data_IF_965850598474
#
_entry.id   IF_965850598474
#
_cell.length_a   1.000
_cell.length_b   1.000
_cell.length_c   1.000
_cell.angle_alpha   90.00
_cell.angle_beta   90.00
_cell.angle_gamma   90.00
#
_symmetry.space_group_name_H-M   'P 1'
#
loop_
_entity.id
_entity.type
_entity.pdbx_description
1 polymer ?
#
# COMPACT_ATOMS: atom_id res chain seq x y z
N UNK A 1 -43.77 -27.13 -44.26
CA UNK A 1 -42.28 -26.07 -43.55
C UNK A 1 -41.46 -26.77 -42.31
N UNK A 2 -42.28 -27.83 -41.80
CA UNK A 2 -41.54 -28.39 -40.52
C UNK A 2 -40.34 -29.19 -41.01
N UNK A 3 -40.47 -30.09 -41.81
CA UNK A 3 -40.09 -31.21 -42.29
C UNK A 3 -38.35 -30.29 -43.42
N UNK A 4 -38.78 -29.30 -43.41
CA UNK A 4 -37.17 -28.94 -44.16
C UNK A 4 -36.38 -28.18 -43.52
N UNK A 5 -36.96 -27.82 -42.37
CA UNK A 5 -35.98 -27.43 -40.88
C UNK A 5 -35.64 -28.28 -40.45
N UNK A 6 -35.97 -29.08 -40.19
CA UNK A 6 -35.51 -30.52 -39.20
C UNK A 6 -34.50 -31.13 -40.32
N UNK A 7 -34.56 -31.12 -41.84
CA UNK A 7 -33.52 -31.89 -42.43
C UNK A 7 -32.41 -30.92 -42.70
N UNK A 8 -32.50 -29.55 -42.86
CA UNK A 8 -31.41 -27.85 -42.78
C UNK A 8 -30.56 -28.42 -41.17
N UNK A 9 -31.09 -28.79 -40.36
CA UNK A 9 -30.82 -28.94 -38.71
C UNK A 9 -29.86 -30.08 -38.46
N UNK A 10 -30.05 -30.91 -39.01
CA UNK A 10 -29.31 -32.38 -38.74
C UNK A 10 -28.52 -32.56 -40.29
N UNK A 11 -28.62 -31.74 -41.32
CA UNK A 11 -27.56 -31.78 -41.94
C UNK A 11 -26.24 -30.91 -41.14
N UNK A 12 -27.05 -29.61 -40.88
CA UNK A 12 -25.46 -28.56 -40.34
C UNK A 12 -25.27 -29.47 -38.92
N UNK A 13 -26.18 -30.38 -38.03
CA UNK A 13 -25.30 -30.95 -37.33
C UNK A 13 -24.26 -31.82 -37.53
N UNK A 14 -24.78 -32.58 -39.00
CA UNK A 14 -23.52 -33.82 -39.16
C UNK A 14 -22.47 -33.13 -39.89
N UNK A 15 -22.38 -31.86 -40.55
CA UNK A 15 -21.43 -30.99 -41.08
C UNK A 15 -20.44 -30.98 -39.33
N UNK A 16 -21.06 -30.52 -38.54
CA UNK A 16 -20.17 -29.78 -37.26
C UNK A 16 -19.90 -31.61 -36.64
N UNK A 17 -20.28 -32.70 -36.85
CA UNK A 17 -19.74 -33.77 -36.35
C UNK A 17 -18.57 -34.04 -37.25
N UNK A 18 -18.72 -33.98 -38.24
CA UNK A 18 -17.75 -34.07 -39.30
C UNK A 18 -16.91 -33.35 -39.23
N UNK A 19 -16.67 -32.29 -39.15
CA UNK A 19 -15.59 -31.00 -38.67
C UNK A 19 -15.05 -31.11 -37.76
N UNK A 20 -15.24 -31.60 -36.54
CA UNK A 20 -15.38 -32.19 -35.47
C UNK A 20 -14.54 -33.14 -35.03
N UNK A 21 -14.89 -34.04 -35.68
CA UNK A 21 -13.81 -35.67 -36.22
C UNK A 21 -12.53 -34.97 -37.11
N UNK A 22 -12.96 -34.23 -38.22
CA UNK A 22 -11.49 -33.84 -38.84
C UNK A 22 -10.65 -33.24 -38.07
N UNK A 23 -11.15 -32.02 -37.62
CA UNK A 23 -10.44 -31.53 -36.46
C UNK A 23 -9.91 -32.60 -35.47
N UNK A 24 -10.40 -33.58 -34.77
CA UNK A 24 -9.75 -34.05 -33.56
C UNK A 24 -8.87 -35.29 -34.66
N UNK A 25 -9.19 -35.73 -35.78
CA UNK A 25 -7.93 -36.71 -36.61
C UNK A 25 -7.22 -35.60 -37.19
N UNK A 26 -7.20 -34.81 -37.75
CA UNK A 26 -6.23 -33.98 -38.31
C UNK A 26 -5.41 -32.92 -37.75
N UNK A 27 -5.83 -32.48 -36.12
CA UNK A 27 -4.95 -31.75 -35.27
C UNK A 27 -3.57 -32.01 -35.02
N UNK A 28 -3.62 -33.05 -34.73
CA UNK A 28 -1.98 -33.62 -34.88
C UNK A 28 -1.33 -33.16 -35.96
N UNK A 29 -1.35 -33.80 -37.60
CA UNK A 29 -0.78 -33.25 -39.22
C UNK A 29 -1.35 -31.82 -38.47
N UNK A 30 -2.09 -30.64 -38.59
CA UNK A 30 -1.88 -29.24 -38.63
C UNK A 30 -0.87 -28.84 -37.36
N UNK A 31 -1.40 -29.50 -36.58
CA UNK A 31 -0.20 -29.15 -35.39
C UNK A 31 1.40 -29.17 -35.57
N UNK A 32 1.50 -30.20 -36.36
CA UNK A 32 3.15 -30.58 -36.48
C UNK A 32 3.31 -29.71 -37.58
N UNK A 33 2.35 -29.18 -38.80
CA UNK A 33 2.64 -28.59 -39.65
C UNK A 33 2.94 -27.05 -39.34
N UNK A 34 2.19 -27.09 -38.06
CA UNK A 34 2.60 -25.17 -37.74
C UNK A 34 4.02 -25.34 -37.11
N UNK A 35 4.49 -26.32 -35.90
CA UNK A 35 5.44 -26.25 -35.30
C UNK A 35 6.32 -26.51 -36.46
N UNK A 36 6.19 -27.56 -37.57
CA UNK A 36 7.60 -27.61 -38.51
C UNK A 36 7.67 -26.06 -38.58
N UNK A 37 6.67 -25.65 -39.45
CA UNK A 37 7.09 -24.26 -39.98
C UNK A 37 7.48 -23.06 -39.01
N UNK A 38 6.80 -22.71 -37.89
CA UNK A 38 7.42 -21.95 -37.02
C UNK A 38 8.93 -22.67 -36.30
N UNK A 39 9.20 -23.76 -36.27
CA UNK A 39 10.61 -24.51 -35.78
C UNK A 39 11.48 -23.89 -37.14
N UNK A 40 11.12 -24.12 -38.10
CA UNK A 40 11.79 -23.75 -39.50
C UNK A 40 12.26 -21.84 -39.34
N UNK A 41 11.55 -21.18 -39.23
CA UNK A 41 11.78 -19.85 -38.73
C UNK A 41 12.51 -18.89 -37.91
N UNK A 42 11.78 -20.14 -36.60
CA UNK A 42 13.08 -19.59 -35.69
C UNK A 42 14.32 -20.29 -35.31
N UNK A 43 14.46 -21.13 -36.27
CA UNK A 43 15.96 -21.90 -36.26
C UNK A 43 16.65 -21.50 -37.34
N UNK A 44 16.04 -21.47 -38.22
CA UNK A 44 16.95 -20.99 -39.74
C UNK A 44 17.05 -19.76 -40.35
N UNK A 45 16.12 -18.99 -39.87
CA UNK A 45 15.88 -17.09 -40.46
C UNK A 45 17.22 -17.17 -39.67
N UNK A 46 17.63 -15.56 -40.38
CA UNK A 46 18.63 -14.32 -39.47
C UNK A 46 17.56 -13.97 -38.43
N UNK A 47 19.03 -13.75 -37.16
CA UNK A 47 18.60 -13.53 -35.85
C UNK A 47 17.58 -11.64 -36.30
N UNK A 48 17.92 -10.91 -37.60
CA UNK A 48 17.12 -9.67 -37.29
C UNK A 48 15.72 -9.85 -38.07
N UNK A 49 15.89 -10.92 -38.73
CA UNK A 49 14.61 -11.50 -39.25
C UNK A 49 13.70 -12.33 -38.43
N UNK A 50 13.80 -12.90 -37.10
CA UNK A 50 13.60 -13.55 -36.53
C UNK A 50 12.90 -13.27 -35.17
N UNK A 51 11.89 -13.76 -34.84
CA UNK A 51 11.15 -13.39 -33.64
C UNK A 51 11.70 -13.48 -32.27
N UNK A 52 12.81 -14.36 -32.07
CA UNK A 52 14.17 -14.84 -31.16
C UNK A 52 14.78 -13.74 -31.33
N UNK A 53 14.82 -11.88 -31.83
CA UNK A 53 15.32 -11.25 -31.62
C UNK A 53 14.88 -10.50 -30.38
N UNK A 54 13.27 -10.55 -30.57
CA UNK A 54 12.63 -10.53 -29.15
C UNK A 54 13.17 -10.63 -27.77
N UNK A 55 13.63 -11.57 -27.62
CA UNK A 55 14.58 -12.24 -26.23
C UNK A 55 15.69 -11.28 -26.29
N UNK A 56 16.69 -10.68 -26.89
CA UNK A 56 17.57 -9.70 -25.56
C UNK A 56 16.97 -8.07 -25.95
N UNK A 57 16.18 -7.91 -26.35
CA UNK A 57 15.24 -6.71 -26.96
C UNK A 57 14.38 -6.88 -25.04
N UNK A 58 13.95 -8.03 -24.67
CA UNK A 58 13.47 -8.06 -23.41
C UNK A 58 14.33 -7.99 -22.21
N UNK A 59 14.99 -8.63 -22.90
CA UNK A 59 16.14 -8.62 -21.32
C UNK A 59 16.83 -7.75 -21.48
N UNK A 60 16.98 -6.95 -22.31
CA UNK A 60 18.15 -5.39 -22.48
C UNK A 60 17.03 -3.82 -21.56
N UNK A 61 15.72 -4.15 -22.53
CA UNK A 61 14.95 -3.05 -22.49
C UNK A 61 14.01 -3.62 -20.66
N UNK A 62 13.78 -4.62 -20.45
CA UNK A 62 12.57 -5.33 -19.58
C UNK A 62 11.15 -5.24 -20.53
N UNK A 63 10.24 -6.41 -20.27
CA UNK A 63 9.28 -6.44 -20.42
C UNK A 63 7.93 -5.57 -20.85
N UNK A 64 8.17 -4.86 -19.07
CA UNK A 64 7.45 -3.99 -18.45
C UNK A 64 8.03 -2.73 -19.05
N UNK A 65 9.33 -2.37 -19.14
CA UNK A 65 9.29 -0.62 -19.97
C UNK A 65 9.04 -1.05 -21.33
N UNK A 66 8.97 -2.10 -22.54
CA UNK A 66 8.78 -2.31 -23.71
C UNK A 66 6.91 -2.37 -23.80
N UNK A 67 6.12 -2.89 -22.65
CA UNK A 67 4.75 -2.70 -22.68
C UNK A 67 4.48 -1.33 -22.27
N UNK A 68 4.78 -0.86 -21.63
CA UNK A 68 4.68 1.15 -20.98
C UNK A 68 5.13 2.06 -22.02
N UNK A 69 6.25 1.11 -23.14
CA UNK A 69 6.87 2.35 -24.33
C UNK A 69 5.41 2.31 -25.41
N UNK A 70 5.10 1.25 -25.44
CA UNK A 70 3.90 0.55 -26.27
C UNK A 70 2.68 1.69 -25.99
N UNK A 71 2.24 1.15 -24.54
CA UNK A 71 0.98 2.16 -23.74
C UNK A 71 1.12 3.73 -24.60
N UNK A 72 2.51 4.12 -24.03
CA UNK A 72 2.90 5.52 -24.75
C UNK A 72 2.93 5.76 -25.77
N UNK A 73 3.45 5.00 -26.77
CA UNK A 73 2.97 5.33 -28.02
C UNK A 73 1.45 5.29 -28.82
N UNK A 74 0.81 4.15 -28.13
CA UNK A 74 -0.70 4.48 -28.85
C UNK A 74 -1.20 5.21 -28.05
N UNK A 75 -1.52 6.39 -27.13
CA UNK A 75 -2.01 6.86 -25.94
C UNK A 75 -1.49 8.22 -26.55
N UNK A 76 0.08 8.49 -26.51
CA UNK A 76 0.07 9.65 -26.42
C UNK A 76 0.31 10.55 -25.05
N UNK A 77 -0.11 9.76 -24.14
CA UNK A 77 -0.64 10.37 -22.44
C UNK A 77 0.49 9.57 -21.47
N UNK A 78 0.55 10.61 -20.34
CA UNK A 78 0.74 10.12 -19.33
C UNK A 78 0.24 8.88 -18.42
N UNK A 79 1.31 7.55 -18.62
CA UNK A 79 0.50 6.29 -17.86
C UNK A 79 0.57 6.69 -16.09
N UNK A 80 -0.58 5.92 -16.26
CA UNK A 80 -0.78 5.52 -14.80
C UNK A 80 -0.99 4.03 -14.44
N UNK A 81 0.30 3.86 -13.81
CA UNK A 81 0.76 2.58 -13.43
C UNK A 81 -0.15 2.30 -11.80
N UNK A 82 -0.83 0.95 -11.56
CA UNK A 82 -1.37 0.86 -10.40
C UNK A 82 -0.30 0.02 -9.50
N UNK A 83 0.05 0.04 -8.57
CA UNK A 83 0.55 -0.61 -7.43
C UNK A 83 1.80 0.36 -6.95
N UNK A 84 2.14 1.18 -7.65
CA UNK A 84 3.58 1.55 -6.98
C UNK A 84 4.57 1.30 -8.03
N UNK A 85 6.23 0.94 -7.21
CA UNK A 85 7.30 0.94 -8.27
C UNK A 85 7.45 -0.26 -8.52
N UNK A 86 8.23 -0.76 -9.44
CA UNK A 86 8.18 -2.41 -9.52
C UNK A 86 10.29 -2.56 -9.30
N UNK A 87 10.52 -1.60 -9.05
CA UNK A 87 12.26 -1.34 -8.93
C UNK A 87 12.17 -2.11 -7.78
N UNK A 88 13.74 -2.76 -7.90
CA UNK A 88 14.25 -3.53 -6.72
C UNK A 88 15.25 -1.85 -6.14
N UNK A 89 14.38 -2.00 -4.55
CA UNK A 89 15.09 -1.15 -3.66
C UNK A 89 15.58 -1.80 -2.26
N UNK A 90 16.65 -1.32 -1.63
CA UNK A 90 17.25 -2.15 -0.40
C UNK A 90 16.08 -1.98 0.71
N UNK A 91 15.81 -3.26 1.04
CA UNK A 91 14.63 -4.25 1.51
C UNK A 91 14.94 -4.63 2.71
N UNK A 92 13.75 -5.34 3.67
CA UNK A 92 14.21 -6.03 5.22
C UNK A 92 14.46 -7.00 5.21
N UNK A 93 14.93 -7.74 4.22
CA UNK A 93 15.19 -9.06 4.41
C UNK A 93 16.38 -9.83 4.29
N UNK A 94 17.56 -8.39 4.64
CA UNK A 94 18.64 -8.87 4.92
C UNK A 94 18.84 -8.98 6.52
N UNK A 95 17.87 -8.30 7.01
CA UNK A 95 17.98 -7.76 8.33
C UNK A 95 16.93 -9.44 8.94
N UNK A 96 17.48 -9.58 10.33
CA UNK A 96 16.92 -10.82 11.01
C UNK A 96 17.08 -10.51 12.08
N UNK A 97 16.03 -10.97 13.08
CA UNK A 97 16.06 -10.83 14.51
C UNK A 97 16.88 -11.92 15.52
N UNK A 98 17.28 -11.41 16.78
CA UNK A 98 18.49 -12.67 17.45
C UNK A 98 17.67 -13.26 18.43
N UNK A 99 17.37 -14.31 17.95
CA UNK A 99 16.90 -15.46 18.72
C UNK A 99 17.00 -15.48 20.64
N UNK A 100 16.51 -15.80 21.26
CA UNK A 100 16.59 -15.44 22.88
C UNK A 100 17.41 -17.62 22.74
N UNK A 101 18.27 -17.59 23.54
CA UNK A 101 18.63 -19.11 23.52
C UNK A 101 19.20 -19.41 25.07
N UNK A 102 19.76 -18.45 25.78
CA UNK A 102 20.41 -18.24 26.57
C UNK A 102 20.50 -17.41 27.69
N UNK A 103 20.66 -16.11 26.92
CA UNK A 103 20.49 -14.82 28.04
C UNK A 103 20.10 -13.62 26.80
N UNK A 104 18.66 -13.34 27.06
CA UNK A 104 17.67 -14.09 27.52
C UNK A 104 17.00 -15.43 27.49
N UNK A 105 16.61 -16.35 28.04
CA UNK A 105 15.50 -17.32 27.44
C UNK A 105 14.18 -16.58 26.75
N UNK A 106 13.70 -17.49 25.68
CA UNK A 106 12.36 -17.03 25.29
C UNK A 106 11.56 -17.56 26.26
N UNK A 107 10.46 -16.41 26.17
CA UNK A 107 8.86 -16.93 27.08
C UNK A 107 7.89 -17.87 26.66
N UNK A 108 6.66 -18.10 27.56
CA UNK A 108 6.33 -19.10 27.29
C UNK A 108 5.65 -18.83 25.24
N UNK A 109 5.17 -19.95 24.55
CA UNK A 109 4.39 -19.81 23.73
C UNK A 109 3.19 -19.12 23.57
N UNK A 110 2.53 -19.31 25.16
CA UNK A 110 0.65 -18.78 24.97
C UNK A 110 0.91 -17.94 25.93
N UNK A 111 1.92 -17.12 26.45
CA UNK A 111 1.96 -15.80 26.91
C UNK A 111 1.69 -14.46 26.44
N UNK A 112 0.93 -13.87 27.33
CA UNK A 112 0.40 -12.81 26.14
C UNK A 112 1.42 -11.51 26.19
N UNK A 113 1.15 -10.97 24.75
CA UNK A 113 2.45 -10.34 24.76
C UNK A 113 1.73 -8.57 24.39
N UNK A 114 2.12 -7.80 24.95
CA UNK A 114 2.16 -6.21 24.92
C UNK A 114 2.43 -5.58 23.94
N UNK A 115 1.22 -5.46 22.57
CA UNK A 115 1.59 -4.93 21.71
C UNK A 115 1.07 -3.69 21.40
N UNK A 116 0.07 -2.97 22.57
CA UNK A 116 -0.73 -1.88 22.10
C UNK A 116 0.07 -0.80 21.88
N UNK A 117 -0.23 0.55 21.41
CA UNK A 117 0.63 1.69 20.53
C UNK A 117 -0.68 2.86 21.00
N UNK A 118 -0.02 3.91 21.32
CA UNK A 118 -0.50 5.32 21.61
C UNK A 118 0.03 6.33 20.43
N UNK A 119 -0.47 7.01 19.80
CA UNK A 119 0.00 8.05 18.80
C UNK A 119 -0.62 8.90 19.29
N UNK A 120 0.59 10.09 18.88
CA UNK A 120 0.50 11.70 19.16
C UNK A 120 0.40 11.60 20.73
N UNK A 121 1.30 11.18 21.80
CA UNK A 121 1.31 11.24 23.15
C UNK A 121 0.99 12.39 23.89
N UNK A 122 1.61 13.53 23.15
CA UNK A 122 1.48 15.02 23.42
C UNK A 122 0.14 15.67 23.33
N UNK A 123 -0.22 14.80 22.39
CA UNK A 123 -1.69 15.34 21.98
C UNK A 123 -2.77 15.69 23.31
N UNK A 124 -3.88 16.09 23.53
CA UNK A 124 -4.79 15.93 24.48
C UNK A 124 -5.61 15.03 24.52
N UNK A 125 -6.44 14.19 23.11
CA UNK A 125 -7.01 13.29 23.26
C UNK A 125 -5.85 12.52 22.46
N UNK A 126 -5.03 11.49 22.93
CA UNK A 126 -3.87 10.92 22.29
C UNK A 126 -4.98 9.82 21.65
N UNK A 127 -4.64 9.00 20.35
CA UNK A 127 -5.38 7.45 19.87
C UNK A 127 -4.98 6.49 20.35
N UNK A 128 -5.77 5.57 21.35
CA UNK A 128 -5.10 4.68 21.50
C UNK A 128 -5.75 3.41 20.87
N UNK A 129 -4.34 2.48 20.48
CA UNK A 129 -5.00 1.27 19.19
C UNK A 129 -4.83 -0.08 20.10
N UNK A 130 -4.98 -1.34 19.37
CA UNK A 130 -4.73 -2.44 20.34
C UNK A 130 -3.43 -3.01 19.82
N UNK A 131 -3.55 -2.54 18.42
CA UNK A 131 -2.21 -3.14 17.37
C UNK A 131 -1.75 -2.14 16.61
N UNK A 132 -0.68 -2.55 16.45
CA UNK A 132 0.57 -1.49 15.80
C UNK A 132 0.73 -1.31 14.32
N UNK A 133 -0.55 -2.23 13.78
CA UNK A 133 -0.58 -1.88 12.41
C UNK A 133 -1.86 -1.09 12.09
N UNK A 134 -2.63 -0.27 11.14
CA UNK A 134 -3.39 0.64 10.85
C UNK A 134 -3.57 0.27 9.28
N UNK A 135 -4.71 0.58 8.50
CA UNK A 135 -5.46 0.66 7.57
C UNK A 135 -4.52 2.06 6.79
N UNK A 136 -4.12 2.32 6.03
CA UNK A 136 -3.21 3.53 5.25
C UNK A 136 -4.46 3.85 4.34
N UNK A 137 -4.60 5.00 4.08
CA UNK A 137 -5.50 5.95 3.55
C UNK A 137 -5.56 5.37 2.05
N UNK A 138 -6.65 5.21 1.60
CA UNK A 138 -7.21 4.18 0.52
C UNK A 138 -8.53 5.00 -0.19
N UNK A 139 -8.74 5.80 -0.72
CA UNK A 139 -9.54 6.62 -1.22
C UNK A 139 -11.03 5.98 -1.54
N UNK A 140 -12.07 6.42 -0.73
CA UNK A 140 -13.50 5.71 -1.20
C UNK A 140 -13.88 6.62 -2.50
N UNK A 141 -13.95 6.16 -3.50
CA UNK A 141 -14.73 6.66 -5.42
C UNK A 141 -13.68 7.21 -6.44
N UNK A 142 -12.37 7.35 -5.49
CA UNK A 142 -10.79 7.86 -6.67
C UNK A 142 -10.59 6.26 -6.45
N UNK A 143 -10.41 5.41 -5.63
CA UNK A 143 -9.78 4.15 -5.71
C UNK A 143 -10.49 3.20 -5.36
N UNK A 144 -11.20 3.06 -4.08
CA UNK A 144 -12.00 1.91 -3.75
C UNK A 144 -13.40 2.36 -3.42
N UNK A 145 -14.05 1.01 -3.75
CA UNK A 145 -15.64 0.65 -3.96
C UNK A 145 -16.16 0.61 -2.59
N UNK A 146 -17.01 1.29 -2.15
CA UNK A 146 -18.08 1.77 -0.67
C UNK A 146 -17.35 0.86 -0.11
N UNK A 147 -17.83 -0.99 -0.79
CA UNK A 147 -18.08 -1.94 -0.43
C UNK A 147 -17.15 -2.49 0.69
N UNK A 148 -15.83 -2.25 -0.26
CA UNK A 148 -14.31 -2.75 0.09
C UNK A 148 -14.06 -1.43 1.27
N UNK A 149 -14.53 -0.23 0.68
CA UNK A 149 -14.44 0.75 2.39
C UNK A 149 -14.98 0.27 3.74
N UNK A 150 -16.10 -0.07 3.74
CA UNK A 150 -17.24 -0.47 4.85
C UNK A 150 -16.69 -1.63 5.70
N UNK A 151 -16.26 -2.87 4.42
CA UNK A 151 -15.44 -4.05 4.97
C UNK A 151 -14.22 -3.78 6.23
N UNK A 152 -13.06 -2.77 5.46
CA UNK A 152 -12.13 -2.08 5.41
C UNK A 152 -12.62 -2.07 7.36
N UNK A 153 -13.50 -1.23 7.42
CA UNK A 153 -13.76 0.06 8.68
C UNK A 153 -14.41 -0.93 9.49
N UNK A 154 -15.41 -1.87 9.01
CA UNK A 154 -15.89 -2.66 10.05
C UNK A 154 -14.63 -3.90 10.87
N UNK A 155 -13.62 -4.26 10.17
CA UNK A 155 -12.66 -4.98 10.41
C UNK A 155 -11.81 -4.30 11.61
N UNK A 156 -11.26 -3.06 10.73
CA UNK A 156 -10.49 -1.98 11.81
C UNK A 156 -10.74 -2.37 12.88
N UNK A 157 -12.28 -1.82 13.35
CA UNK A 157 -13.48 -1.84 14.46
C UNK A 157 -12.67 -2.97 15.70
N UNK A 158 -13.37 -3.88 14.64
CA UNK A 158 -13.03 -5.71 15.29
C UNK A 158 -11.97 -6.00 15.73
N UNK A 159 -10.34 -5.73 14.95
CA UNK A 159 -9.25 -5.63 15.54
C UNK A 159 -9.05 -4.56 16.37
N UNK A 160 -9.73 -3.74 16.76
CA UNK A 160 -9.23 -2.45 17.61
C UNK A 160 -8.66 -1.94 16.92
N UNK A 161 -7.92 -1.07 15.94
CA UNK A 161 -7.14 -0.44 15.03
C UNK A 161 -7.66 0.38 14.62
N UNK A 162 -7.17 1.71 13.76
CA UNK A 162 -7.81 2.95 12.49
C UNK A 162 -7.36 2.31 11.46
N UNK A 163 -8.51 3.02 10.84
CA UNK A 163 -8.79 3.57 9.75
C UNK A 163 -8.66 5.01 9.06
N UNK A 164 -7.84 5.11 7.97
CA UNK A 164 -7.71 6.12 6.97
C UNK A 164 -8.39 6.17 6.18
N UNK A 165 -9.36 7.44 5.68
CA UNK A 165 -9.81 7.98 4.88
C UNK A 165 -9.63 8.32 3.11
N UNK A 166 -8.13 8.18 3.30
CA UNK A 166 -7.82 8.47 2.02
C UNK A 166 -8.11 9.94 1.55
N UNK A 167 -7.96 10.45 0.41
CA UNK A 167 -8.48 11.45 -0.41
C UNK A 167 -9.66 11.67 -0.97
N UNK A 168 -10.31 10.51 -1.10
CA UNK A 168 -11.66 10.86 -1.60
C UNK A 168 -13.03 11.69 -0.61
N UNK A 169 -14.32 11.11 -0.86
CA UNK A 169 -15.12 11.55 -0.55
C UNK A 169 -15.25 10.40 0.89
N UNK A 170 -15.72 10.82 1.74
CA UNK A 170 -16.05 10.47 3.39
C UNK A 170 -17.73 9.78 3.66
N UNK A 171 -17.95 8.71 3.38
CA UNK A 171 -18.88 8.09 3.68
C UNK A 171 -19.55 7.92 4.76
N UNK A 172 -20.85 8.97 5.18
CA UNK A 172 -20.86 8.57 6.71
C UNK A 172 -21.08 7.09 7.72
N UNK A 173 -22.05 6.33 6.54
CA UNK A 173 -21.54 4.70 6.94
C UNK A 173 -20.24 4.15 7.35
N UNK A 174 -19.15 4.29 6.62
CA UNK A 174 -17.69 3.82 6.62
C UNK A 174 -17.55 4.68 7.93
N UNK A 175 -17.85 5.90 8.36
CA UNK A 175 -17.17 6.71 10.15
C UNK A 175 -18.19 5.57 11.25
N UNK A 176 -19.73 5.73 10.83
CA UNK A 176 -20.23 4.60 11.69
C UNK A 176 -19.91 3.16 12.05
N UNK A 177 -18.71 3.19 10.90
CA UNK A 177 -18.41 1.26 10.96
C UNK A 177 -17.12 1.51 11.81
N UNK A 178 -16.40 2.61 11.33
CA UNK A 178 -15.26 2.52 12.03
C UNK A 178 -15.09 2.58 13.59
N UNK A 179 -14.27 1.84 14.19
CA UNK A 179 -13.88 2.15 15.74
C UNK A 179 -13.01 3.24 15.84
N UNK A 180 -11.67 3.48 14.89
CA UNK A 180 -10.93 5.05 15.55
C UNK A 180 -11.02 5.33 13.87
N UNK A 181 -11.05 6.56 13.95
CA UNK A 181 -11.08 7.05 12.23
C UNK A 181 -10.06 7.78 12.22
N UNK A 182 -9.36 7.94 10.97
CA UNK A 182 -8.06 9.27 10.56
C UNK A 182 -8.64 9.71 9.41
N UNK A 183 -8.94 10.70 9.62
CA UNK A 183 -9.83 11.93 8.85
C UNK A 183 -8.32 12.40 7.51
N UNK A 184 -7.96 11.88 6.61
CA UNK A 184 -7.11 12.76 5.54
C UNK A 184 -7.21 13.85 4.93
N UNK A 185 -6.72 14.93 6.15
CA UNK A 185 -7.05 16.27 5.25
C UNK A 185 -5.53 16.93 3.95
N UNK A 186 -6.70 16.55 3.14
CA UNK A 186 -6.24 16.24 1.58
C UNK A 186 -5.87 17.91 0.58
N UNK A 187 -5.51 17.83 0.02
CA UNK A 187 -5.62 19.22 -0.54
C UNK A 187 -6.57 19.58 -2.16
N UNK A 188 -7.95 18.86 -1.54
CA UNK A 188 -9.50 18.40 -2.04
C UNK A 188 -9.80 19.68 -1.90
N UNK A 189 -11.41 20.02 -2.16
CA UNK A 189 -12.55 20.88 -1.91
C UNK A 189 -13.26 20.31 -0.62
N UNK A 190 -13.56 18.80 -1.09
CA UNK A 190 -14.30 18.02 -0.54
C UNK A 190 -13.79 17.35 0.99
N UNK A 191 -14.25 16.58 2.09
CA UNK A 191 -14.18 16.14 3.20
C UNK A 191 -13.32 17.43 4.37
N UNK A 192 -14.42 18.40 4.37
CA UNK A 192 -13.60 19.32 4.82
C UNK A 192 -14.53 19.90 6.12
N UNK A 193 -15.98 19.08 6.08
CA UNK A 193 -16.85 19.74 6.58
C UNK A 193 -16.58 20.01 8.63
N UNK A 194 -16.71 20.40 8.86
CA UNK A 194 -16.09 21.07 10.29
C UNK A 194 -16.78 19.42 11.41
N UNK A 195 -17.89 19.21 11.21
CA UNK A 195 -18.93 18.00 11.78
C UNK A 195 -18.15 16.47 11.18
N UNK A 196 -17.46 16.83 10.00
CA UNK A 196 -16.93 15.10 10.05
C UNK A 196 -15.49 15.78 10.13
N UNK A 197 -14.95 16.69 10.76
CA UNK A 197 -13.53 17.01 11.12
C UNK A 197 -13.47 17.10 12.93
N UNK A 198 -14.52 17.28 13.36
CA UNK A 198 -14.62 17.39 14.56
C UNK A 198 -14.83 15.18 15.39
N UNK A 199 -15.71 14.36 14.20
CA UNK A 199 -15.68 12.74 14.36
C UNK A 199 -14.32 12.55 14.44
N UNK A 200 -13.30 12.57 14.01
CA UNK A 200 -12.04 11.64 13.85
C UNK A 200 -11.28 11.83 15.25
N UNK A 201 -10.59 10.61 15.11
CA UNK A 201 -9.99 10.64 16.36
C UNK A 201 -8.68 10.53 16.21
N UNK A 202 -8.21 10.97 14.31
CA UNK A 202 -6.53 11.46 14.33
C UNK A 202 -6.73 12.64 13.08
N UNK A 203 -6.34 13.85 12.89
CA UNK A 203 -6.40 14.40 11.32
C UNK A 203 -4.75 13.66 10.51
N UNK A 204 -4.67 13.60 9.52
CA UNK A 204 -3.71 12.96 8.98
C UNK A 204 -3.51 14.50 7.67
N UNK A 205 -2.94 15.70 7.85
CA UNK A 205 -2.50 16.06 6.57
C UNK A 205 -1.44 15.79 5.62
N UNK A 206 -2.24 15.14 4.20
CA UNK A 206 -1.21 14.75 3.14
C UNK A 206 -0.39 15.87 2.64
N UNK A 207 0.62 15.65 2.84
CA UNK A 207 1.64 16.65 1.98
C UNK A 207 1.73 15.59 0.65
N UNK A 208 2.06 14.69 0.54
CA UNK A 208 2.59 13.89 -0.55
C UNK A 208 2.73 12.15 0.08
N UNK A 209 2.91 11.45 -0.96
CA UNK A 209 2.84 9.90 -0.72
C UNK A 209 4.28 9.27 -1.42
N UNK A 210 4.75 7.77 -1.33
CA UNK A 210 5.72 7.77 -1.69
C UNK A 210 5.66 7.43 -3.19
N UNK A 211 4.33 7.66 -3.71
CA UNK A 211 4.10 6.95 -5.49
C UNK A 211 4.06 8.01 -6.66
N UNK A 212 3.44 8.93 -5.57
CA UNK A 212 3.18 10.72 -6.27
C UNK A 212 4.02 11.81 -5.67
N UNK A 213 4.60 11.59 -5.19
CA UNK A 213 5.10 12.69 -4.15
C UNK A 213 4.51 13.42 -3.57
N UNK A 214 4.22 14.98 -3.99
CA UNK A 214 2.95 15.85 -3.40
C UNK A 214 2.13 16.63 -4.26
N UNK A 215 2.37 15.93 -5.55
CA UNK A 215 2.00 16.35 -6.69
C UNK A 215 0.18 16.12 -6.65
N UNK A 216 -0.29 17.16 -7.32
CA UNK A 216 -1.79 16.62 -7.55
C UNK A 216 -2.30 16.43 -8.64
N UNK A 217 -3.53 16.06 -9.01
CA UNK A 217 -4.34 15.01 -10.09
C UNK A 217 -5.76 15.97 -10.20
N UNK A 218 -6.13 15.30 -11.76
CA UNK A 218 -7.45 15.60 -11.79
C UNK A 218 -8.30 13.94 -12.50
N UNK A 219 -9.26 13.92 -12.12
CA UNK A 219 -10.01 12.94 -12.20
C UNK A 219 -11.40 12.96 -13.06
N UNK A 220 -11.67 12.91 -13.75
CA UNK A 220 -12.65 12.85 -15.58
C UNK A 220 -13.81 12.43 -14.85
N UNK A 221 -14.80 13.21 -15.25
CA UNK A 221 -16.35 12.98 -14.48
C UNK A 221 -17.04 11.72 -14.96
N UNK A 222 -16.55 11.07 -15.71
CA UNK A 222 -16.42 9.27 -16.10
C UNK A 222 -16.02 8.66 -15.02
N UNK A 223 -14.51 8.91 -14.57
CA UNK A 223 -14.33 8.31 -13.67
C UNK A 223 -14.64 8.42 -12.35
N UNK A 224 -15.11 9.26 -11.56
CA UNK A 224 -16.36 9.27 -10.56
C UNK A 224 -17.40 10.07 -11.00
N UNK A 225 -18.43 8.79 -10.84
CA UNK A 225 -19.59 8.44 -11.21
C UNK A 225 -20.54 8.54 -9.77
N UNK A 226 -21.70 9.07 -9.38
CA UNK A 226 -22.96 8.62 -8.85
C UNK A 226 -22.77 8.86 -7.16
N UNK A 227 -22.84 8.16 -6.56
CA UNK A 227 -22.79 8.54 -5.12
C UNK A 227 -21.28 9.00 -4.35
N UNK A 228 -19.72 7.98 -5.65
CA UNK A 228 -18.90 9.20 -5.02
C UNK A 228 -18.68 10.36 -5.41
N UNK A 229 -19.35 10.70 -6.11
CA UNK A 229 -19.44 12.53 -6.59
C UNK A 229 -20.34 13.23 -5.91
N UNK A 230 -21.47 12.65 -4.89
CA UNK A 230 -22.63 13.19 -4.36
C UNK A 230 -21.86 13.90 -3.14
N UNK A 231 -21.36 12.67 -2.72
CA UNK A 231 -20.64 12.23 -1.18
C UNK A 231 -19.45 13.41 -1.33
N UNK A 232 -18.72 14.04 -2.69
CA UNK A 232 -17.50 15.11 -2.77
C UNK A 232 -18.58 15.95 -2.67
N UNK A 233 -19.44 16.59 -2.95
CA UNK A 233 -20.09 17.93 -3.57
C UNK A 233 -19.69 18.43 -4.88
N UNK A 234 -19.65 17.26 -5.84
CA UNK A 234 -18.97 17.55 -6.87
C UNK A 234 -20.33 17.59 -8.05
N UNK A 235 -20.68 18.85 -8.91
CA UNK A 235 -21.77 18.98 -9.70
C UNK A 235 -21.47 17.96 -10.44
N UNK A 236 -22.94 17.58 -11.78
CA UNK A 236 -22.59 16.70 -12.59
C UNK A 236 -21.41 17.46 -13.96
N UNK A 237 -20.52 16.59 -14.46
CA UNK A 237 -19.72 16.64 -15.50
C UNK A 237 -18.27 17.92 -14.99
N UNK A 238 -18.19 17.88 -13.25
CA UNK A 238 -17.27 18.78 -12.60
C UNK A 238 -15.89 17.51 -13.01
N UNK A 239 -14.49 18.43 -12.74
CA UNK A 239 -13.57 17.41 -12.65
C UNK A 239 -13.37 17.10 -11.24
N UNK A 240 -13.16 16.38 -10.67
CA UNK A 240 -12.08 15.94 -9.26
C UNK A 240 -11.02 16.69 -9.16
N UNK A 241 -11.10 17.53 -8.48
CA UNK A 241 -9.52 17.95 -8.38
C UNK A 241 -8.91 18.15 -7.50
N UNK A 242 -7.44 17.57 -7.30
CA UNK A 242 -6.51 17.11 -5.86
C UNK A 242 -5.76 18.21 -6.49
N UNK A 243 -5.27 19.90 -5.64
CA UNK A 243 -4.53 20.46 -5.47
C UNK A 243 -3.30 20.26 -5.58
N UNK A 244 -2.10 20.93 -5.37
CA UNK A 244 -0.79 20.53 -5.44
C UNK A 244 0.06 21.24 -3.89
N UNK A 245 -0.96 22.65 -3.81
CA UNK A 245 -1.30 23.19 -2.14
C UNK A 245 -2.54 23.41 -2.15
N UNK A 246 -2.30 23.49 -0.51
CA UNK A 246 -3.37 23.89 0.11
C UNK A 246 -3.74 24.92 0.24
N UNK A 247 -2.99 26.01 -0.01
CA UNK A 247 -3.19 27.80 0.00
C UNK A 247 -2.86 28.10 -1.22
N UNK A 248 -2.81 29.40 -2.06
CA UNK A 248 -2.32 29.96 -3.39
C UNK A 248 -1.24 30.65 -2.57
N UNK A 249 0.51 30.66 -2.92
CA UNK A 249 1.29 31.03 -2.15
C UNK A 249 1.75 30.40 -0.79
N UNK A 250 1.19 28.96 -0.48
CA UNK A 250 1.38 28.83 1.08
C UNK A 250 2.64 28.87 1.41
N UNK A 251 2.67 28.98 2.77
CA UNK A 251 3.97 29.51 3.61
C UNK A 251 4.08 27.99 4.92
N UNK A 252 5.06 28.04 5.26
CA UNK A 252 5.11 26.94 6.59
C UNK A 252 4.25 27.51 7.49
N UNK A 253 4.26 28.92 7.46
CA UNK A 253 2.98 29.66 8.69
C UNK A 253 1.85 29.48 8.48
N UNK A 254 1.18 29.01 7.31
CA UNK A 254 0.02 28.88 6.50
C UNK A 254 -0.15 27.54 6.87
N UNK A 255 0.45 26.26 7.06
CA UNK A 255 0.20 25.53 7.56
C UNK A 255 0.66 24.87 8.75
N UNK A 256 1.16 26.05 9.92
CA UNK A 256 1.33 25.91 11.19
C UNK A 256 -0.33 26.26 11.41
N UNK A 257 -1.07 27.24 10.93
CA UNK A 257 -2.16 28.23 11.21
C UNK A 257 -3.34 27.10 11.13
N UNK A 258 -3.38 26.25 9.86
CA UNK A 258 -3.70 24.89 9.55
C UNK A 258 -3.98 23.76 10.32
N UNK A 259 -2.78 23.47 11.55
CA UNK A 259 -2.51 23.10 12.39
C UNK A 259 -3.23 22.95 13.73
N UNK A 260 -3.12 24.27 14.03
CA UNK A 260 -3.42 24.70 15.21
C UNK A 260 -5.08 24.99 14.75
N UNK A 261 -5.55 25.05 13.90
CA UNK A 261 -7.11 25.27 12.95
C UNK A 261 -7.80 23.99 13.50
N UNK A 262 -7.49 22.99 13.08
CA UNK A 262 -7.69 21.50 13.05
C UNK A 262 -7.67 20.91 14.42
N UNK A 263 -6.48 21.81 15.22
CA UNK A 263 -6.64 21.22 16.70
C UNK A 263 -7.68 21.48 17.46
N UNK A 264 -7.85 23.25 17.04
CA UNK A 264 -8.66 24.07 17.70
C UNK A 264 -10.54 23.20 17.98
N UNK A 265 -10.70 22.71 16.26
CA UNK A 265 -11.96 22.26 15.51
C UNK A 265 -12.07 20.66 16.52
N UNK A 266 -10.85 20.11 16.46
CA UNK A 266 -11.23 18.15 17.35
C UNK A 266 -11.32 18.16 18.48
N UNK A 267 -11.17 19.47 19.04
CA UNK A 267 -10.65 19.24 20.47
C UNK A 267 -9.71 19.07 21.01
N UNK A 268 -8.05 18.50 20.26
CA UNK A 268 -7.09 18.33 20.71
C UNK A 268 -6.85 16.98 20.27
N UNK A 269 -7.53 16.28 19.31
CA UNK A 269 -7.10 14.86 18.69
C UNK A 269 -5.50 15.35 17.88
N UNK A 270 -5.04 13.87 17.67
CA UNK A 270 -3.42 14.12 17.29
C UNK A 270 -3.46 14.93 15.91
N UNK A 271 -2.82 15.65 15.88
CA UNK A 271 -2.23 16.16 14.36
C UNK A 271 -0.92 15.86 13.64
N UNK A 272 -1.35 15.19 12.50
CA UNK A 272 0.09 15.18 11.65
C UNK A 272 0.13 15.36 10.43
N UNK A 273 1.30 14.67 9.75
CA UNK A 273 1.55 15.42 8.61
C UNK A 273 1.80 13.46 7.76
N UNK A 274 1.17 13.41 6.71
CA UNK A 274 2.22 12.23 5.65
C UNK A 274 2.87 12.91 4.38
N UNK A 275 3.65 12.20 4.17
CA UNK A 275 4.64 12.66 3.04
C UNK A 275 5.66 11.82 2.49
N UNK A 276 5.52 11.95 1.39
CA UNK A 276 6.93 10.84 0.77
C UNK A 276 8.53 10.97 1.28
N UNK A 277 9.34 10.14 1.58
CA UNK A 277 10.40 9.95 1.81
C UNK A 277 11.17 10.25 1.17
N UNK A 278 12.04 11.88 0.83
CA UNK A 278 12.73 12.31 0.04
C UNK A 278 14.32 12.55 0.89
N UNK A 279 15.44 12.69 -0.28
CA UNK A 279 16.57 13.09 0.06
C UNK A 279 17.10 14.12 1.56
N UNK A 280 15.84 15.05 1.33
CA UNK A 280 16.13 16.11 2.40
C UNK A 280 15.07 16.13 3.88
N UNK A 281 14.84 14.34 3.97
CA UNK A 281 14.02 13.89 5.12
C UNK A 281 14.43 14.91 6.23
N UNK A 282 15.75 15.19 6.76
CA UNK A 282 15.64 15.63 8.07
C UNK A 282 15.28 17.38 7.87
N UNK A 283 15.17 18.05 7.02
CA UNK A 283 14.67 19.50 6.66
C UNK A 283 13.23 19.47 7.12
N UNK A 284 12.93 18.39 5.76
CA UNK A 284 11.14 18.01 6.54
C UNK A 284 10.86 17.33 7.57
N UNK A 285 11.63 17.29 8.01
CA UNK A 285 11.11 16.37 10.00
C UNK A 285 11.27 17.67 10.76
N UNK A 286 12.34 19.11 10.30
CA UNK A 286 12.21 20.08 11.07
C UNK A 286 11.57 20.49 10.83
N UNK A 287 10.84 21.38 9.39
CA UNK A 287 9.86 21.44 9.56
C UNK A 287 8.61 21.67 10.57
N UNK A 288 8.57 20.17 10.31
CA UNK A 288 7.27 19.41 10.61
C UNK A 288 7.27 19.24 12.52
N UNK A 289 8.38 19.60 13.08
CA UNK A 289 8.41 19.78 14.35
C UNK A 289 8.31 21.24 14.66
N UNK A 290 8.75 22.36 13.71
CA UNK A 290 8.05 23.54 14.07
C UNK A 290 6.57 24.12 14.01
N UNK A 291 6.01 22.85 13.28
CA UNK A 291 4.53 23.38 12.44
C UNK A 291 4.06 22.62 14.21
N UNK A 292 4.78 21.79 15.20
CA UNK A 292 3.77 21.43 16.06
C UNK A 292 3.01 20.00 15.73
N UNK A 293 3.21 19.42 15.25
CA UNK A 293 2.55 18.47 14.76
C UNK A 293 2.90 17.18 16.06
N UNK A 294 1.73 16.20 16.38
CA UNK A 294 1.92 14.94 16.95
C UNK A 294 2.28 13.32 16.50
N UNK A 295 2.10 13.89 15.12
CA UNK A 295 2.96 12.89 14.36
C UNK A 295 3.30 12.44 13.13
N UNK A 296 3.83 12.11 12.79
CA UNK A 296 4.44 11.85 11.33
C UNK A 296 4.40 10.93 10.64
N UNK A 297 3.82 10.81 9.48
CA UNK A 297 4.16 9.54 8.38
C UNK A 297 5.15 9.51 7.07
N UNK A 298 5.75 8.63 7.21
CA UNK A 298 7.24 8.58 6.17
C UNK A 298 6.66 7.09 5.51
N UNK A 299 6.43 7.80 4.52
CA UNK A 299 5.77 6.97 2.93
C UNK A 299 7.00 6.58 2.26
N UNK A 300 8.01 5.60 2.24
CA UNK A 300 9.11 5.34 1.40
C UNK A 300 8.54 5.26 0.42
N UNK A 301 9.47 5.57 -1.06
CA UNK A 301 9.50 5.37 -2.31
C UNK A 301 8.81 3.77 -3.11
N UNK A 302 8.95 2.68 -2.23
CA UNK A 302 7.64 1.24 -2.45
C UNK A 302 6.36 1.54 -2.00
N UNK A 303 5.84 2.78 -1.56
CA UNK A 303 4.75 2.73 -1.98
C UNK A 303 3.53 2.59 -2.88
N UNK A 304 2.50 1.96 -2.99
CA UNK A 304 1.60 1.97 -4.09
C UNK A 304 0.17 3.33 -4.31
N UNK A 305 0.04 2.72 -5.17
CA UNK A 305 -1.22 3.99 -5.43
C UNK A 305 -2.37 3.00 -6.64
N UNK A 306 -3.69 3.65 -6.56
CA UNK A 306 -4.46 3.34 -7.42
C UNK A 306 -3.63 3.31 -9.11
N UNK A 307 -2.85 4.43 -9.30
CA UNK A 307 -2.41 5.53 -10.44
C UNK A 307 -1.82 6.30 -10.13
N UNK A 308 0.04 5.48 -10.66
CA UNK A 308 0.34 6.94 -10.73
C UNK A 308 1.36 7.19 -11.77
N UNK A 309 1.94 8.16 -12.51
CA UNK A 309 2.90 8.23 -13.19
C UNK A 309 4.51 7.60 -13.11
N UNK A 310 4.93 6.46 -13.67
CA UNK A 310 5.78 5.12 -13.66
C UNK A 310 7.03 6.39 -12.91
N UNK A 311 7.57 7.62 -13.81
CA UNK A 311 8.55 8.42 -13.53
C UNK A 311 8.14 8.81 -11.82
N UNK A 312 7.15 9.11 -11.61
CA UNK A 312 6.60 9.61 -10.14
C UNK A 312 7.17 8.29 -8.97
N UNK A 313 6.66 6.98 -9.68
CA UNK A 313 6.82 6.40 -8.45
C UNK A 313 8.09 5.30 -8.85
N UNK A 314 8.80 5.78 -9.98
CA UNK A 314 10.32 4.81 -9.59
C UNK A 314 11.42 5.87 -9.85
N UNK A 315 11.43 7.05 -10.37
CA UNK A 315 12.52 8.00 -10.09
C UNK A 315 12.35 9.02 -8.89
N UNK A 316 11.44 8.80 -8.44
CA UNK A 316 11.61 9.98 -6.92
C UNK A 316 10.98 9.54 -5.35
N UNK A 317 12.11 10.08 -4.43
CA UNK A 317 11.93 9.47 -2.81
C UNK A 317 13.27 8.49 -2.50
N UNK A 318 13.07 8.00 -1.35
CA UNK A 318 14.19 7.20 -0.90
C UNK A 318 13.67 5.72 -0.53
N UNK A 319 14.15 4.55 -0.57
CA UNK A 319 13.59 3.29 0.43
C UNK A 319 13.03 3.43 1.18
N UNK A 320 12.11 2.57 1.78
CA UNK A 320 11.54 2.72 2.93
C UNK A 320 12.25 2.70 4.35
N UNK A 321 13.34 1.74 4.14
CA UNK A 321 14.13 1.19 5.25
C UNK A 321 15.21 2.53 5.47
N UNK A 322 15.63 3.13 4.33
CA UNK A 322 16.45 4.47 4.53
C UNK A 322 15.73 5.58 5.15
N UNK A 323 14.48 5.61 4.79
CA UNK A 323 13.45 6.72 5.60
C UNK A 323 13.25 6.51 6.87
N UNK A 324 13.02 5.07 7.79
CA UNK A 324 12.60 4.98 8.27
C UNK A 324 13.72 5.35 9.83
N UNK A 325 15.03 4.55 8.84
CA UNK A 325 16.27 4.88 9.83
C UNK A 325 16.97 6.42 10.10
N UNK A 326 17.09 6.96 9.30
CA UNK A 326 16.85 8.45 9.00
C UNK A 326 15.85 9.33 9.78
N UNK A 327 15.10 9.23 9.43
CA UNK A 327 13.44 9.85 10.58
C UNK A 327 13.72 9.10 11.88
N UNK A 328 13.81 8.22 12.49
CA UNK A 328 14.22 7.39 14.24
C UNK A 328 15.52 8.45 14.39
N UNK A 329 16.56 8.62 13.62
CA UNK A 329 18.12 9.17 14.09
C UNK A 329 17.90 10.60 14.44
N UNK A 330 17.27 10.86 13.53
CA UNK A 330 16.77 12.75 13.25
C UNK A 330 16.03 13.31 14.28
N UNK A 331 14.85 12.26 14.59
CA UNK A 331 13.83 12.44 15.82
C UNK A 331 14.63 12.38 17.08
N UNK A 332 15.66 11.37 17.34
CA UNK A 332 16.30 11.47 18.41
C UNK A 332 17.26 12.62 18.71
N UNK A 333 17.99 12.86 17.45
CA UNK A 333 18.72 13.79 18.03
C UNK A 333 18.28 14.99 18.11
N UNK A 334 16.89 15.69 17.44
CA UNK A 334 15.88 16.45 17.87
C UNK A 334 15.47 16.44 19.44
N UNK A 335 15.86 15.33 19.88
CA UNK A 335 15.33 14.98 21.17
C UNK A 335 13.39 15.09 21.19
N UNK A 336 12.82 14.52 19.90
CA UNK A 336 11.41 14.47 20.05
C UNK A 336 10.72 12.81 19.88
N UNK A 337 12.09 11.94 19.80
CA UNK A 337 11.28 10.43 20.00
C UNK A 337 10.91 10.28 20.60
N UNK A 338 9.48 9.32 21.44
CA UNK A 338 8.49 9.55 22.38
C UNK A 338 7.92 10.90 22.23
N UNK A 339 7.98 11.83 21.84
CA UNK A 339 6.99 13.21 22.24
C UNK A 339 6.24 13.24 20.53
N UNK A 340 6.55 12.54 19.31
CA UNK A 340 6.33 12.95 18.08
C UNK A 340 6.25 11.32 17.69
N UNK A 341 5.06 10.82 17.60
CA UNK A 341 5.30 9.56 17.05
C UNK A 341 5.46 9.13 15.51
N UNK A 342 5.95 8.26 15.56
CA UNK A 342 6.82 8.26 13.74
C UNK A 342 5.88 6.97 13.32
N UNK A 343 5.09 6.94 11.71
CA UNK A 343 4.11 5.88 11.35
C UNK A 343 5.00 5.69 9.89
N UNK A 344 5.20 4.44 9.47
CA UNK A 344 6.02 4.10 8.40
C UNK A 344 4.85 3.27 7.44
N UNK A 345 5.32 3.57 6.45
CA UNK A 345 4.64 3.24 4.89
C UNK A 345 5.68 2.90 4.02
N UNK A 346 5.08 2.02 2.87
CA UNK A 346 5.89 1.90 1.63
C UNK A 346 6.14 0.46 2.04
N UNK A 347 5.74 -0.56 0.71
CA UNK A 347 6.73 -1.59 0.83
C UNK A 347 6.74 -2.76 1.78
N UNK A 348 5.75 -2.71 2.83
CA UNK A 348 5.85 -3.48 3.94
C UNK A 348 4.77 -4.04 3.47
N UNK A 349 4.95 -5.86 3.41
CA UNK A 349 3.98 -6.79 2.95
C UNK A 349 4.04 -7.69 3.98
N UNK A 350 4.44 -8.30 5.17
CA UNK A 350 4.70 -9.27 6.10
C UNK A 350 4.39 -9.19 7.53
N UNK A 351 4.52 -9.89 7.99
CA UNK A 351 4.49 -9.59 9.57
C UNK A 351 5.72 -9.22 10.11
N UNK A 352 6.81 -9.90 9.48
CA UNK A 352 8.69 -9.84 9.65
C UNK A 352 8.67 -8.28 8.69
N UNK A 353 8.00 -7.53 7.99
CA UNK A 353 8.77 -6.38 7.35
C UNK A 353 8.27 -5.26 8.34
N UNK A 354 6.25 -5.70 9.11
CA UNK A 354 5.97 -4.40 9.93
C UNK A 354 7.12 -4.57 11.41
N UNK A 355 7.48 -5.84 11.87
CA UNK A 355 7.95 -6.31 12.98
C UNK A 355 9.96 -5.48 12.99
N UNK A 356 9.81 -5.08 11.78
CA UNK A 356 11.34 -4.76 12.04
C UNK A 356 11.39 -3.67 11.31
N UNK A 357 10.30 -2.54 11.07
CA UNK A 357 10.47 -1.34 11.18
C UNK A 357 9.93 -0.79 12.47
N UNK A 358 9.16 -1.74 12.88
CA UNK A 358 9.04 -1.11 14.85
C UNK A 358 10.40 -1.09 15.50
N UNK A 359 11.23 -2.14 15.25
CA UNK A 359 12.30 -2.40 16.06
C UNK A 359 13.55 -1.38 15.42
N UNK A 360 13.52 -1.16 14.44
CA UNK A 360 13.87 0.37 13.61
C UNK A 360 13.76 1.28 14.60
N UNK A 361 12.48 1.50 14.97
CA UNK A 361 12.02 2.81 15.90
C UNK A 361 10.95 3.48 15.57
N UNK A 362 10.35 2.71 14.22
CA UNK A 362 8.73 3.33 14.07
C UNK A 362 7.55 3.25 15.68
N UNK A 363 6.18 3.61 15.46
CA UNK A 363 5.46 3.98 16.69
C UNK A 363 4.60 2.97 15.80
N UNK A 364 4.21 3.30 14.67
CA UNK A 364 3.20 2.76 13.78
C UNK A 364 3.34 2.31 12.53
N UNK A 365 2.40 1.21 11.52
CA UNK A 365 3.02 0.98 10.39
C UNK A 365 1.68 1.55 9.91
N UNK A 366 1.37 1.51 8.67
CA UNK A 366 -0.21 1.70 7.71
C UNK A 366 0.37 0.72 6.78
N UNK A 367 -0.39 0.19 6.74
CA UNK A 367 -0.81 -1.70 5.87
C UNK A 367 -1.58 -1.04 4.68
N UNK A 368 -1.08 -0.87 3.41
CA UNK A 368 -1.84 -0.43 2.24
C UNK A 368 -1.81 -1.93 1.06
N UNK A 369 -0.93 -2.45 0.36
CA UNK A 369 -1.25 -3.47 -0.47
C UNK A 369 -1.14 -4.84 0.12
N UNK A 370 -0.78 -5.05 0.99
CA UNK A 370 -1.21 -6.10 1.75
C UNK A 370 -2.63 -6.84 2.50
N UNK A 371 -3.11 -5.29 2.92
CA UNK A 371 -4.64 -5.17 2.80
C UNK A 371 -5.45 -5.33 2.35
N UNK A 372 -5.30 -4.45 1.10
CA UNK A 372 -5.56 -4.89 0.05
C UNK A 372 -6.18 -5.77 -1.14
N UNK A 373 -5.10 -7.10 -0.77
CA UNK A 373 -5.07 -8.26 -1.58
C UNK A 373 -5.82 -9.34 -0.07
N UNK A 374 -5.68 -8.93 0.84
CA UNK A 374 -6.16 -9.64 1.88
C UNK A 374 -7.52 -9.79 2.26
N UNK A 375 -8.32 -8.39 2.04
CA UNK A 375 -9.60 -8.08 1.99
C UNK A 375 -10.23 -8.40 0.62
N UNK A 376 -9.83 -8.95 -0.37
CA UNK A 376 -10.22 -9.26 -1.30
C UNK A 376 -10.30 -10.81 -1.72
N UNK A 377 -9.46 -11.57 -0.94
CA UNK A 377 -8.57 -13.29 -0.66
C UNK A 377 -9.38 -13.87 -1.81
N UNK A 378 -10.55 -14.26 -0.78
CA UNK A 378 -12.05 -14.56 -1.09
C UNK A 378 -12.83 -14.67 -2.37
N UNK A 379 -12.82 -13.20 -2.65
CA UNK A 379 -13.51 -12.81 -3.56
C UNK A 379 -12.54 -12.72 -5.25
N UNK A 380 -11.44 -12.36 -4.95
CA UNK A 380 -10.37 -12.79 -6.20
C UNK A 380 -10.48 -13.09 -7.53
N UNK A 381 -11.16 -14.36 -7.14
CA UNK A 381 -11.44 -15.53 -8.42
C UNK A 381 -12.67 -14.93 -8.84
N UNK A 382 -13.34 -14.07 -8.63
CA UNK A 382 -14.39 -13.13 -9.05
C UNK A 382 -14.47 -12.60 -10.81
N UNK A 383 -13.26 -12.25 -10.17
CA UNK A 383 -12.55 -11.75 -11.59
C UNK A 383 -11.08 -12.13 -12.45
N UNK A 384 -10.78 -13.62 -12.29
CA UNK A 384 -9.51 -14.25 -12.44
C UNK A 384 -10.56 -15.10 -13.79
N UNK A 385 -9.86 -15.65 -14.43
CA UNK A 385 -8.42 -15.56 -15.18
C UNK A 385 -8.55 -14.24 -16.07
N UNK A 386 -9.72 -13.86 -16.28
CA UNK A 386 -9.81 -12.63 -17.64
C UNK A 386 -9.37 -11.64 -17.33
N UNK A 387 -9.61 -10.91 -16.02
CA UNK A 387 -9.26 -9.76 -15.41
C UNK A 387 -8.35 -9.47 -13.93
N UNK A 388 -7.64 -8.40 -13.70
CA UNK A 388 -7.02 -8.45 -12.58
C UNK A 388 -7.45 -8.92 -11.37
N UNK A 389 -7.39 -9.31 -10.00
CA UNK A 389 -8.20 -9.72 -8.81
C UNK A 389 -8.78 -8.02 -7.85
N UNK A 390 -7.76 -7.45 -8.63
CA UNK A 390 -8.31 -6.00 -7.81
C UNK A 390 -9.30 -5.14 -8.85
N UNK A 391 -9.61 -5.54 -9.45
CA UNK A 391 -11.24 -5.16 -10.08
C UNK A 391 -12.59 -5.70 -9.67
N UNK A 392 -12.32 -6.25 -8.53
CA UNK A 392 -13.81 -6.50 -7.36
C UNK A 392 -13.14 -5.68 -6.20
N UNK A 393 -12.18 -4.85 -6.23
CA UNK A 393 -12.26 -3.97 -5.19
C UNK A 393 -12.24 -2.29 -5.74
N UNK A 394 -11.79 -2.35 -6.61
CA UNK A 394 -11.86 -0.80 -7.27
C UNK A 394 -13.43 -0.30 -7.87
N UNK A 395 -13.19 0.98 -7.31
CA UNK A 395 -14.40 1.94 -7.59
C UNK A 395 -14.89 1.61 -9.03
N UNK A 396 -14.12 1.74 -10.07
CA UNK A 396 -14.53 1.48 -11.28
C UNK A 396 -14.35 -0.17 -11.75
N UNK A 397 -14.18 -0.59 -10.86
CA UNK A 397 -13.79 -2.07 -10.94
C UNK A 397 -15.04 -3.10 -11.81
N UNK A 398 -15.21 -3.99 -12.57
CA UNK A 398 -15.92 -4.27 -13.24
C UNK A 398 -16.69 -5.73 -11.75
N UNK A 399 -16.20 -5.67 -11.29
CA UNK A 399 -16.61 -7.08 -10.44
C UNK A 399 -16.81 -6.25 -9.07
N UNK A 400 -16.85 -4.84 -8.34
CA UNK A 400 -17.06 -4.49 -7.42
C UNK A 400 -18.45 -4.79 -6.80
N UNK A 401 -19.33 -4.90 -7.65
CA UNK A 401 -21.02 -5.28 -6.95
C UNK A 401 -21.04 -6.65 -6.64
N UNK A 402 -20.22 -7.71 -6.94
CA UNK A 402 -19.91 -8.95 -6.73
C UNK A 402 -19.20 -8.88 -5.29
N UNK A 403 -18.45 -8.24 -4.59
CA UNK A 403 -17.87 -7.92 -3.40
C UNK A 403 -18.89 -8.08 -2.02
N UNK A 404 -18.08 -9.05 -1.46
CA UNK A 404 -19.59 -9.13 -0.21
C UNK A 404 -18.87 -8.40 0.71
N UNK A 405 -19.03 -7.66 1.62
CA UNK A 405 -18.89 -6.45 2.99
C UNK A 405 -18.26 -7.55 3.73
N UNK A 406 -19.04 -8.71 4.67
CA UNK A 406 -19.00 -9.66 5.26
C UNK A 406 -17.34 -10.75 5.14
N UNK A 407 -17.15 -10.98 3.59
CA UNK A 407 -16.00 -11.65 3.65
C UNK A 407 -15.01 -10.77 3.55
N UNK A 408 -14.82 -9.82 3.16
CA UNK A 408 -13.79 -8.91 3.11
C UNK A 408 -13.96 -8.53 4.64
N UNK A 409 -14.65 -8.34 5.61
CA UNK A 409 -14.71 -7.89 6.92
C UNK A 409 -13.36 -9.50 7.33
N UNK A 410 -14.18 -10.25 7.16
CA UNK A 410 -13.53 -11.48 7.55
C UNK A 410 -12.21 -11.73 7.25
N UNK A 411 -11.62 -11.68 6.38
CA UNK A 411 -10.51 -11.75 5.52
C UNK A 411 -9.64 -10.53 5.98
N UNK A 412 -9.94 -9.20 6.31
CA UNK A 412 -9.47 -8.96 6.64
C UNK A 412 -8.69 -8.94 8.18
N UNK A 413 -9.93 -9.19 9.19
CA UNK A 413 -9.76 -9.61 10.45
C UNK A 413 -8.95 -10.77 10.21
N UNK A 414 -8.68 -11.95 9.94
CA UNK A 414 -8.05 -12.79 9.91
C UNK A 414 -6.51 -12.57 9.65
N UNK A 415 -6.70 -11.48 8.57
CA UNK A 415 -4.69 -11.44 8.24
C UNK A 415 -4.07 -10.46 9.30
N UNK A 416 -4.96 -9.57 9.79
CA UNK A 416 -4.86 -8.46 11.48
C UNK A 416 -4.49 -9.61 12.19
N UNK A 417 -4.97 -10.75 12.41
CA UNK A 417 -4.96 -11.53 13.75
C UNK A 417 -4.02 -12.66 13.82
N UNK A 418 -3.93 -12.83 12.76
CA UNK A 418 -2.75 -13.81 11.81
C UNK A 418 -1.07 -13.10 11.91
N UNK A 419 -1.25 -11.66 11.55
CA UNK A 419 -0.01 -11.12 11.33
C UNK A 419 0.27 -10.39 12.70
N UNK A 420 -0.31 -10.10 13.49
CA UNK A 420 -0.09 -9.76 14.95
C UNK A 420 0.21 -11.12 16.08
N UNK A 421 -0.22 -12.29 16.06
CA UNK A 421 0.12 -13.52 16.51
C UNK A 421 1.73 -14.45 16.25
N UNK A 422 1.93 -13.44 14.63
CA UNK A 422 3.25 -14.01 14.36
C UNK A 422 4.03 -12.87 14.80
N UNK A 423 3.92 -11.70 15.02
CA UNK A 423 4.80 -10.26 15.74
C UNK A 423 4.99 -10.69 16.67
N UNK A 424 3.64 -11.70 18.07
CA UNK A 424 4.24 -11.70 19.30
C UNK A 424 4.66 -13.11 19.74
N UNK A 425 4.63 -13.65 18.54
CA UNK A 425 5.70 -15.12 18.50
C UNK A 425 6.86 -14.70 18.45
N UNK A 426 7.39 -14.15 17.06
CA UNK A 426 8.89 -13.40 17.64
C UNK A 426 8.82 -12.72 18.35
N UNK A 427 8.36 -11.88 19.22
CA UNK A 427 8.90 -11.32 20.61
C UNK A 427 8.80 -12.40 21.44
N UNK A 428 8.23 -13.61 21.72
CA UNK A 428 8.51 -14.41 22.82
C UNK A 428 9.35 -15.31 22.28
N UNK A 429 9.70 -15.60 21.36
CA UNK A 429 11.46 -15.88 20.72
C UNK A 429 11.98 -14.58 21.34
N UNK A 430 12.36 -13.84 20.87
CA UNK A 430 13.35 -12.87 21.32
C UNK A 430 13.40 -12.71 22.97
N UNK A 431 12.75 -13.52 24.01
CA UNK A 431 12.42 -13.45 25.51
C UNK A 431 11.50 -12.27 25.85
N UNK A 432 10.85 -11.41 24.91
CA UNK A 432 9.95 -9.99 25.33
C UNK A 432 9.16 -10.43 25.56
N UNK A 433 8.25 -9.65 26.70
CA UNK A 433 6.67 -9.13 27.26
C UNK A 433 5.88 -8.36 26.35
N UNK A 434 6.99 -7.45 25.84
CA UNK A 434 6.03 -5.96 24.87
C UNK A 434 6.49 -5.32 23.63
N UNK A 435 6.12 -5.39 23.19
CA UNK A 435 6.76 -4.45 21.77
C UNK A 435 7.47 -2.76 22.19
N UNK A 436 6.87 -2.87 23.46
CA UNK A 436 8.06 -1.55 24.12
C UNK A 436 9.54 -2.23 24.80
N UNK A 437 9.89 -3.00 24.69
CA UNK A 437 10.73 -3.69 24.57
C UNK A 437 11.67 -4.18 23.50
N UNK A 438 11.12 -3.90 22.11
CA UNK A 438 11.51 -4.28 20.70
C UNK A 438 12.86 -2.75 20.81
N UNK A 439 13.79 -3.07 20.16
CA UNK A 439 14.56 -2.05 19.78
C UNK A 439 15.52 -2.90 18.67
N UNK A 440 16.38 -1.85 17.88
CA UNK A 440 17.33 -1.68 17.08
C UNK A 440 18.65 -2.86 17.49
N UNK A 441 18.77 -3.02 18.83
CA UNK A 441 19.49 -3.91 19.62
C UNK A 441 19.25 -5.66 19.13
N UNK A 442 17.82 -5.54 19.11
CA UNK A 442 17.31 -6.88 18.48
C UNK A 442 16.99 -7.83 17.01
N UNK A 443 18.37 -6.87 16.26
CA UNK A 443 18.70 -6.68 14.86
C UNK A 443 19.72 -7.26 14.57
N UNK A 444 20.03 -8.08 13.47
CA UNK A 444 21.41 -8.27 12.81
C UNK A 444 21.55 -8.37 11.46
N UNK A 445 22.28 -8.07 10.32
CA UNK A 445 21.60 -8.50 9.40
C UNK A 445 22.97 -9.27 8.69
N UNK A 446 22.94 -10.14 7.93
CA UNK A 446 23.73 -11.23 7.31
C UNK A 446 24.26 -10.55 6.09
N UNK A 447 23.89 -9.23 5.26
CA UNK A 447 24.35 -8.49 4.37
C UNK A 447 25.20 -7.63 5.45
N UNK A 448 26.45 -7.19 4.56
CA UNK A 448 27.72 -6.18 5.11
C UNK A 448 27.08 -4.89 4.98
N UNK A 449 26.76 -4.05 3.90
CA UNK A 449 26.45 -2.88 3.39
C UNK A 449 25.27 -2.59 4.02
N UNK A 450 23.85 -3.82 4.13
CA UNK A 450 22.70 -3.31 5.13
C UNK A 450 23.15 -2.91 6.41
N UNK A 451 24.14 -3.57 6.89
CA UNK A 451 24.44 -3.58 8.39
C UNK A 451 25.18 -2.05 8.55
N UNK A 452 26.04 -2.05 7.74
CA UNK A 452 26.66 -0.84 7.71
C UNK A 452 25.56 0.70 7.62
N UNK A 453 24.82 0.41 6.53
CA UNK A 453 23.96 1.68 6.53
C UNK A 453 22.88 1.83 7.79
N UNK A 454 22.28 0.56 7.86
CA UNK A 454 21.31 0.81 9.00
C UNK A 454 22.01 1.11 10.51
N UNK A 455 23.41 0.77 10.40
CA UNK A 455 24.00 0.45 12.17
C UNK A 455 23.02 -0.24 12.53
N UNK A 456 23.52 -1.45 12.66
CA UNK A 456 23.03 -3.03 13.48
C UNK A 456 24.29 -3.55 12.88
N UNK A 457 24.79 -4.79 13.49
CA UNK A 457 25.85 -5.78 13.60
C UNK A 457 25.64 -6.65 12.78
N UNK A 458 26.62 -7.12 12.09
CA UNK A 458 26.58 -7.87 10.38
C UNK A 458 27.12 -9.11 11.13
N UNK A 459 26.09 -10.10 10.75
CA UNK A 459 25.91 -11.42 11.30
C UNK A 459 27.36 -12.18 10.97
N UNK A 460 28.68 -12.19 10.17
CA UNK A 460 29.43 -13.17 10.07
C UNK A 460 30.35 -12.19 11.22
N UNK A 461 30.35 -11.11 12.19
CA UNK A 461 31.42 -10.45 12.78
C UNK A 461 30.86 -10.82 14.16
N UNK A 462 32.15 -10.93 15.15
CA UNK A 462 31.73 -11.74 16.26
C UNK A 462 30.95 -10.86 17.34
N UNK A 463 29.61 -10.88 18.03
CA UNK A 463 28.87 -10.00 18.68
C UNK A 463 30.00 -9.34 19.63
N UNK A 464 30.82 -7.87 19.52
CA UNK A 464 31.19 -7.21 20.74
C UNK A 464 29.87 -6.07 21.00
N UNK A 465 30.41 -6.66 22.47
CA UNK A 465 29.27 -5.89 23.19
C UNK A 465 29.38 -4.56 23.02
N UNK A 466 28.49 -3.96 22.24
CA UNK A 466 28.70 -3.09 22.35
C UNK A 466 28.24 -1.44 23.71
N UNK A 467 28.47 -2.62 24.84
CA UNK A 467 28.28 -2.07 26.11
C UNK A 467 29.34 -1.11 26.80
N UNK A 468 30.77 -1.71 25.80
CA UNK A 468 31.86 -1.29 26.34
C UNK A 468 33.00 0.21 26.30
N UNK A 469 31.41 1.37 25.39
CA UNK A 469 31.92 2.14 25.14
C UNK A 469 30.20 3.01 24.96
N UNK A 470 30.10 3.60 26.24
CA UNK A 470 29.69 5.13 27.12
C UNK A 470 29.35 5.17 28.66
#
# INVERSE_FOLDING_TARGET
>A
MSNILSYLSFVMVAIIFVLFLFMLIGWRWIMKRLVKKMGKIILTDSYQENIMELMPGLRHMGVQNMLENSLRAETGDVLHRPLGSSKKWPHLDPITFIPAQTTPFPIDGEEDVDVKVTIGPKAKKPMKIKIPLMITGMAYGIALSEQTRLSLAEAAKNVGTAINSGEGGVIPEELDKAGKYILQFSKTEWSKEEELIKRADMIEIKFGQGALAGMGGKISPENLTGRAREVMGLKENEDGVIFEHFFENQTLKDIKNLVNELRSITGGVPIGVKMGAGGKIEDDIDHLIELGVDFITIDGGQAATHGAPPILSDDMGIPTLHAVVRAVNHLEKRKMKGQISLIVSGGLLVPGHFLKVLALGADAVYVGSAILFAVSHSQALNALPFEPPTQVVWNQGKFKDQFKIEDGVKAAEKFFTASIEEMKMALRAMGKRSLKELSKKDLVSYDELTAKMIGIPFSFEPWEDIQKEK
#
